data_IF_012184442879
#
_entry.id   IF_012184442879
#
_cell.length_a   1.000
_cell.length_b   1.000
_cell.length_c   1.000
_cell.angle_alpha   90.00
_cell.angle_beta   90.00
_cell.angle_gamma   90.00
#
_symmetry.space_group_name_H-M   'P 1'
#
loop_
_entity.id
_entity.type
_entity.pdbx_description
1 polymer ?
#
# COMPACT_ATOMS: atom_id res chain seq x y z
N UNK A 1 22.16 -15.59 10.75
CA UNK A 1 22.46 -14.17 10.84
C UNK A 1 21.33 -14.40 12.12
N UNK A 2 21.65 -12.73 12.81
CA UNK A 2 21.40 -11.98 13.93
C UNK A 2 20.84 -10.96 13.31
N UNK A 3 19.47 -10.53 14.40
CA UNK A 3 18.46 -10.06 14.28
C UNK A 3 18.71 -8.34 13.79
N UNK A 4 19.95 -8.08 14.38
CA UNK A 4 20.75 -6.67 13.79
C UNK A 4 21.90 -6.88 12.87
N UNK A 5 21.55 -8.02 12.00
CA UNK A 5 22.07 -8.30 10.62
C UNK A 5 20.97 -8.15 9.65
N UNK A 6 19.93 -8.11 10.04
CA UNK A 6 18.71 -7.97 9.24
C UNK A 6 18.78 -7.06 8.17
N UNK A 7 18.27 -6.62 7.20
CA UNK A 7 17.75 -5.74 5.90
C UNK A 7 16.17 -5.49 5.97
N UNK A 8 15.48 -4.92 6.02
CA UNK A 8 13.93 -4.96 5.86
C UNK A 8 13.72 -3.50 4.99
N UNK A 9 13.33 -3.87 3.64
CA UNK A 9 12.40 -3.15 2.74
C UNK A 9 11.27 -3.21 2.99
N UNK A 10 10.36 -2.35 3.68
CA UNK A 10 8.73 -2.17 3.07
C UNK A 10 8.11 -2.14 2.01
N UNK A 11 7.66 -2.66 1.44
CA UNK A 11 7.12 -3.05 0.19
C UNK A 11 5.18 -2.28 0.10
N UNK A 12 4.73 -2.19 1.05
CA UNK A 12 3.99 -1.51 1.76
C UNK A 12 4.25 -0.61 3.08
N UNK A 13 3.77 0.10 2.90
CA UNK A 13 3.74 1.97 3.91
C UNK A 13 3.04 2.97 3.27
N UNK A 14 2.80 4.58 4.11
CA UNK A 14 2.07 4.97 3.45
C UNK A 14 2.57 6.82 4.04
N UNK A 15 2.50 7.34 3.22
CA UNK A 15 3.17 8.74 3.21
C UNK A 15 1.59 9.43 3.42
N UNK A 16 1.33 10.37 4.41
CA UNK A 16 0.66 11.38 4.79
C UNK A 16 1.06 12.44 3.81
N UNK A 17 0.37 12.98 2.90
CA UNK A 17 0.51 14.14 2.25
C UNK A 17 0.76 15.23 2.71
N UNK A 18 2.01 16.38 3.06
CA UNK A 18 1.83 17.24 3.42
C UNK A 18 0.80 18.63 3.22
N UNK A 19 0.08 19.58 3.90
CA UNK A 19 -0.55 20.25 3.54
C UNK A 19 0.01 20.98 2.26
N UNK A 20 1.11 21.30 2.08
CA UNK A 20 1.28 21.99 0.57
C UNK A 20 1.76 20.83 -0.40
N UNK A 21 1.76 19.91 -0.50
CA UNK A 21 2.03 18.73 -1.56
C UNK A 21 1.90 18.89 -2.93
N UNK A 22 0.45 19.60 -3.13
CA UNK A 22 0.20 19.74 -4.25
C UNK A 22 0.53 21.13 -4.94
N UNK A 23 0.11 22.25 -4.07
CA UNK A 23 0.32 23.19 -4.62
C UNK A 23 1.70 24.09 -5.59
N UNK A 24 2.95 23.40 -5.12
CA UNK A 24 4.29 23.53 -5.50
C UNK A 24 3.67 22.92 -6.83
N UNK A 25 3.61 21.81 -7.42
CA UNK A 25 3.29 20.99 -8.80
C UNK A 25 2.20 21.74 -9.08
N UNK A 26 1.58 22.09 -8.85
CA UNK A 26 -0.21 22.19 -9.71
C UNK A 26 0.12 23.37 -11.01
N UNK A 27 0.10 23.46 -12.35
CA UNK A 27 0.56 24.13 -13.46
C UNK A 27 -0.65 24.85 -12.91
N UNK A 28 0.09 26.39 -13.56
CA UNK A 28 -0.30 27.80 -13.37
C UNK A 28 -1.43 28.25 -13.70
N UNK A 29 -2.32 27.60 -14.77
CA UNK A 29 -3.25 27.57 -15.03
C UNK A 29 -4.70 26.87 -14.55
N UNK A 30 -4.49 26.32 -13.26
CA UNK A 30 -5.25 25.65 -12.08
C UNK A 30 -4.93 26.09 -10.90
N UNK A 31 -3.98 27.22 -10.47
CA UNK A 31 -3.67 27.98 -9.74
C UNK A 31 -5.28 28.21 -8.61
N UNK A 32 -5.28 27.44 -7.61
CA UNK A 32 -6.35 27.89 -6.70
C UNK A 32 -7.73 26.91 -6.45
N UNK A 33 -6.94 25.43 -7.23
CA UNK A 33 -7.40 24.56 -7.66
C UNK A 33 -6.89 23.15 -7.14
N UNK A 34 -5.56 23.20 -6.56
CA UNK A 34 -5.22 22.71 -6.38
C UNK A 34 -5.92 21.62 -4.89
N UNK A 35 -5.41 20.53 -4.57
CA UNK A 35 -5.99 19.76 -3.59
C UNK A 35 -5.20 20.71 -2.37
N UNK A 36 -5.94 21.37 -1.35
CA UNK A 36 -5.35 21.64 0.04
C UNK A 36 -6.28 21.58 1.17
N UNK A 37 -5.77 21.32 2.27
CA UNK A 37 -6.19 21.34 3.34
C UNK A 37 -6.87 22.22 4.05
N UNK A 38 -8.20 22.17 5.11
CA UNK A 38 -8.96 23.46 5.43
C UNK A 38 -9.14 22.93 6.80
N UNK A 39 -8.53 23.76 8.16
CA UNK A 39 -8.75 23.10 9.47
C UNK A 39 -10.24 23.45 9.88
N UNK A 40 -10.76 22.39 10.44
CA UNK A 40 -11.85 22.57 11.04
C UNK A 40 -12.17 22.80 13.15
N UNK A 41 -12.04 23.16 13.45
CA UNK A 41 -11.87 22.83 14.76
C UNK A 41 -10.70 22.00 15.42
N UNK A 42 -10.14 20.92 15.37
CA UNK A 42 -9.41 19.78 15.78
C UNK A 42 -9.04 19.37 14.69
N UNK A 43 -9.60 19.07 13.04
CA UNK A 43 -9.81 18.44 12.33
C UNK A 43 -8.89 19.44 11.29
N UNK A 44 -8.17 18.51 10.32
CA UNK A 44 -7.51 19.05 9.04
C UNK A 44 -8.40 18.03 8.18
N UNK A 45 -8.83 18.83 7.53
CA UNK A 45 -9.87 17.97 6.65
C UNK A 45 -9.31 18.71 4.57
N UNK A 46 -8.81 17.85 4.10
CA UNK A 46 -8.73 18.08 2.83
C UNK A 46 -9.78 18.36 2.09
N UNK A 47 -9.69 19.25 0.92
CA UNK A 47 -10.54 19.52 -0.06
C UNK A 47 -10.29 19.63 -1.75
N UNK A 48 -10.75 18.79 -2.33
CA UNK A 48 -10.66 18.61 -3.65
C UNK A 48 -11.94 19.33 -4.49
N UNK A 49 -11.93 19.99 -5.43
CA UNK A 49 -12.98 20.38 -6.08
C UNK A 49 -14.57 20.34 -5.22
N UNK A 50 -14.66 21.36 -4.37
CA UNK A 50 -15.78 20.95 -3.69
C UNK A 50 -15.85 19.49 -2.64
N UNK A 51 -15.27 18.75 -2.79
CA UNK A 51 -15.27 17.39 -2.36
C UNK A 51 -14.26 17.72 -1.05
N UNK A 52 -15.15 17.50 0.31
CA UNK A 52 -14.53 17.57 1.89
C UNK A 52 -14.19 15.57 2.07
N UNK A 53 -12.72 15.72 2.59
CA UNK A 53 -12.00 14.04 3.00
C UNK A 53 -11.70 14.25 4.34
N UNK A 54 -12.26 13.78 5.08
CA UNK A 54 -11.39 13.94 6.34
C UNK A 54 -10.29 12.43 6.70
N UNK A 55 -9.30 13.03 7.56
CA UNK A 55 -8.59 11.51 7.99
C UNK A 55 -9.26 10.60 8.55
N UNK A 56 -8.53 9.58 8.07
CA UNK A 56 -9.38 8.18 9.39
C UNK A 56 -8.12 7.87 10.16
N UNK A 57 -8.33 7.58 11.33
CA UNK A 57 -7.71 7.94 12.11
C UNK A 57 -6.89 6.50 12.38
N UNK A 58 -7.38 5.15 12.28
CA UNK A 58 -6.79 4.24 12.07
C UNK A 58 -5.63 3.58 11.07
N UNK A 59 -5.75 4.57 9.96
CA UNK A 59 -4.51 4.74 9.00
C UNK A 59 -3.16 5.80 9.46
N UNK A 60 -3.43 6.52 10.60
CA UNK A 60 -2.40 7.44 11.21
C UNK A 60 -2.21 7.04 12.86
N UNK A 61 -2.25 6.08 13.27
CA UNK A 61 -1.89 5.53 14.62
C UNK A 61 -0.76 5.28 15.15
N UNK A 62 0.38 5.00 14.46
CA UNK A 62 1.99 4.72 14.63
C UNK A 62 1.98 5.74 16.01
N UNK A 63 2.48 4.67 17.07
CA UNK A 63 3.21 5.51 17.95
C UNK A 63 1.99 6.04 19.18
N UNK A 64 0.87 5.92 19.01
CA UNK A 64 -0.29 6.04 19.98
C UNK A 64 0.20 4.97 20.64
N UNK A 65 -0.82 4.54 21.90
CA UNK A 65 -1.56 3.83 22.96
C UNK A 65 -2.71 2.94 21.95
N UNK A 66 -2.62 1.61 21.65
CA UNK A 66 -4.18 0.80 21.30
C UNK A 66 -4.73 0.85 21.94
N UNK A 67 -5.47 1.52 22.92
CA UNK A 67 -6.47 1.87 23.86
C UNK A 67 -6.73 3.26 23.41
N UNK A 68 -6.29 4.25 22.41
CA UNK A 68 -6.44 5.28 21.63
C UNK A 68 -6.93 5.08 20.29
N UNK A 69 -6.88 4.14 19.93
CA UNK A 69 -7.01 3.35 18.51
C UNK A 69 -8.46 3.87 18.10
N UNK A 70 -8.83 4.15 17.00
CA UNK A 70 -10.21 4.91 16.62
C UNK A 70 -10.50 5.22 15.41
N UNK A 71 -10.93 6.86 15.69
CA UNK A 71 -11.29 7.81 14.57
C UNK A 71 -10.08 8.91 14.71
N UNK A 72 -9.18 8.70 16.21
CA UNK A 72 -8.36 9.60 16.14
C UNK A 72 -6.73 9.19 15.25
N UNK A 73 -5.52 9.78 14.77
CA UNK A 73 -5.85 11.40 14.51
C UNK A 73 -6.95 12.24 13.41
N UNK A 74 -7.38 13.11 14.04
CA UNK A 74 -8.12 13.99 13.55
C UNK A 74 -7.20 15.20 12.61
N UNK A 75 -5.85 15.16 12.88
CA UNK A 75 -5.18 16.40 12.44
C UNK A 75 -3.80 16.09 12.53
N UNK A 76 -2.87 17.07 11.93
CA UNK A 76 -1.66 16.71 11.57
C UNK A 76 -0.99 16.60 12.89
N UNK A 77 -1.00 17.40 14.19
CA UNK A 77 -0.52 18.03 15.43
C UNK A 77 -0.72 16.74 15.99
N UNK A 78 -1.90 15.77 15.71
CA UNK A 78 -2.59 14.46 16.80
C UNK A 78 -1.37 13.45 15.99
N UNK A 79 -0.62 13.86 15.19
CA UNK A 79 -0.12 12.33 14.10
C UNK A 79 1.04 12.56 14.59
N UNK A 80 2.21 11.38 14.53
CA UNK A 80 3.34 10.78 14.77
C UNK A 80 4.19 12.07 13.44
N UNK A 81 4.98 13.07 13.58
CA UNK A 81 5.67 13.36 12.65
C UNK A 81 5.95 12.97 11.62
N UNK A 82 6.67 11.45 11.86
CA UNK A 82 7.20 11.14 10.83
C UNK A 82 6.38 10.23 9.46
N UNK A 83 4.63 10.75 9.87
CA UNK A 83 3.95 10.37 9.19
C UNK A 83 3.67 11.55 8.19
N UNK A 84 4.20 12.82 7.74
CA UNK A 84 4.07 13.73 6.94
C UNK A 84 5.72 14.55 6.68
N UNK A 85 6.66 14.27 7.81
CA UNK A 85 7.71 15.55 7.33
C UNK A 85 8.94 13.87 7.14
N UNK A 86 9.39 14.41 6.14
CA UNK A 86 10.28 13.29 5.53
C UNK A 86 11.98 13.04 6.25
N UNK A 87 12.47 13.93 6.90
CA UNK A 87 13.18 14.34 8.03
C UNK A 87 13.19 12.62 9.09
N UNK A 88 11.52 13.28 9.39
CA UNK A 88 11.39 12.21 10.97
C UNK A 88 10.63 11.16 9.93
N UNK A 89 10.57 11.01 9.21
CA UNK A 89 10.14 9.31 8.57
C UNK A 89 11.21 8.47 8.75
N UNK A 90 12.77 8.99 7.89
CA UNK A 90 13.77 8.51 7.99
C UNK A 90 14.37 8.47 9.66
N UNK A 91 14.04 8.79 10.18
CA UNK A 91 14.47 8.98 11.52
C UNK A 91 13.98 7.91 11.92
N UNK A 92 11.95 7.67 11.87
CA UNK A 92 11.67 6.59 12.42
C UNK A 92 11.76 5.30 12.25
N UNK A 93 11.91 4.85 10.56
CA UNK A 93 12.76 4.29 9.81
C UNK A 93 13.83 3.69 10.35
N UNK A 94 14.65 4.57 10.45
CA UNK A 94 16.37 4.06 11.55
C UNK A 94 15.90 3.64 12.76
N UNK A 95 15.16 4.32 13.50
CA UNK A 95 14.70 3.54 14.80
C UNK A 95 13.83 2.30 14.79
N UNK A 96 13.09 2.20 13.38
CA UNK A 96 12.80 0.60 13.35
C UNK A 96 13.23 -0.26 12.68
N UNK A 97 15.29 -0.05 12.13
CA UNK A 97 15.67 -1.09 11.96
C UNK A 97 15.50 -1.39 10.21
N UNK A 98 14.29 -0.61 9.93
CA UNK A 98 13.84 -0.25 8.39
C UNK A 98 14.75 0.59 7.31
N UNK A 99 15.25 -0.26 6.22
CA UNK A 99 16.06 0.68 5.27
C UNK A 99 15.08 1.16 4.48
N UNK A 100 14.34 0.47 3.28
CA UNK A 100 13.67 0.94 2.49
C UNK A 100 12.19 0.99 2.29
N UNK A 101 11.23 1.82 2.02
CA UNK A 101 9.91 1.77 1.85
C UNK A 101 9.38 2.09 0.45
N UNK A 102 8.02 1.28 -0.09
CA UNK A 102 7.08 1.96 -0.78
C UNK A 102 5.94 2.43 -0.33
N UNK A 103 6.01 3.91 -0.76
CA UNK A 103 4.70 4.39 0.18
C UNK A 103 3.32 4.63 -0.93
N UNK A 104 2.30 3.98 -0.27
CA UNK A 104 1.26 4.24 -0.98
C UNK A 104 0.76 5.54 -0.44
N UNK A 105 -0.31 6.35 -1.50
CA UNK A 105 -0.97 7.70 -1.26
C UNK A 105 -2.07 7.39 -0.02
N UNK A 106 -2.19 8.41 0.61
CA UNK A 106 -3.42 8.60 1.45
C UNK A 106 -4.32 9.36 1.11
N UNK A 107 -4.24 10.53 0.84
CA UNK A 107 -5.16 11.52 0.46
C UNK A 107 -5.79 11.58 -1.21
N UNK A 108 -4.66 10.98 -2.21
CA UNK A 108 -5.61 10.78 -3.40
C UNK A 108 -6.29 9.31 -3.05
N UNK A 109 -6.18 8.50 -2.20
CA UNK A 109 -6.59 7.13 -2.04
C UNK A 109 -5.47 5.71 -2.45
N UNK A 110 -5.40 5.21 -1.95
CA UNK A 110 -4.73 4.18 -2.27
C UNK A 110 -4.11 3.69 -3.86
N UNK A 111 -5.36 3.87 -4.60
CA UNK A 111 -5.00 3.49 -5.63
C UNK A 111 -5.24 5.07 -6.83
N UNK A 112 -5.45 6.10 -5.79
CA UNK A 112 -5.50 7.81 -6.68
C UNK A 112 -7.29 8.16 -6.78
N UNK A 113 -7.88 7.16 -6.43
CA UNK A 113 -9.35 6.79 -6.41
C UNK A 113 -9.82 8.10 -6.78
N UNK A 114 -9.55 9.13 -5.79
CA UNK A 114 -10.45 10.27 -5.76
C UNK A 114 -10.43 11.15 -6.50
N UNK A 115 -9.34 11.16 -7.77
CA UNK A 115 -9.11 11.70 -8.77
C UNK A 115 -9.17 11.35 -10.28
N UNK A 116 -10.11 9.67 -9.68
CA UNK A 116 -10.61 9.33 -11.12
C UNK A 116 -12.19 9.25 -11.53
N UNK A 117 -12.81 9.81 -10.79
CA UNK A 117 -14.42 10.46 -11.00
C UNK A 117 -14.63 11.51 -11.26
N UNK A 118 -14.00 12.37 -11.05
CA UNK A 118 -14.32 14.34 -11.14
C UNK A 118 -14.74 14.39 -12.29
N UNK A 119 -15.44 15.36 -12.35
CA UNK A 119 -16.47 15.68 -14.17
C UNK A 119 -15.52 16.72 -14.94
N UNK A 120 -13.77 17.47 -13.88
CA UNK A 120 -13.04 18.05 -14.79
C UNK A 120 -12.19 17.21 -15.01
N UNK A 121 -11.72 16.90 -16.43
CA UNK A 121 -10.68 15.70 -16.50
C UNK A 121 -9.07 16.37 -16.51
N UNK A 122 -9.15 18.20 -16.81
CA UNK A 122 -7.83 18.27 -16.70
C UNK A 122 -7.10 18.86 -15.60
N UNK A 123 -7.99 19.13 -14.69
CA UNK A 123 -7.75 19.64 -13.38
C UNK A 123 -7.08 18.09 -12.84
N UNK A 124 -8.17 16.73 -12.51
CA UNK A 124 -7.43 16.01 -12.02
C UNK A 124 -6.43 14.98 -12.98
N UNK A 125 -6.39 14.83 -13.87
CA UNK A 125 -4.88 14.91 -14.77
C UNK A 125 -3.49 15.78 -13.81
N UNK A 126 -4.00 16.86 -13.66
CA UNK A 126 -2.55 17.71 -13.09
C UNK A 126 -2.46 17.68 -11.89
N UNK A 127 -3.52 17.54 -10.92
CA UNK A 127 -3.55 17.01 -9.47
C UNK A 127 -2.78 15.40 -9.59
N UNK A 128 -2.82 14.52 -10.25
CA UNK A 128 -2.25 13.34 -10.38
C UNK A 128 -1.15 13.41 -10.78
N UNK A 129 -0.51 14.15 -11.79
CA UNK A 129 0.87 14.79 -12.11
C UNK A 129 1.35 15.33 -10.57
N UNK A 130 0.92 16.17 -10.06
CA UNK A 130 1.35 16.97 -8.90
C UNK A 130 1.43 16.84 -7.89
N UNK A 131 0.67 15.07 -7.58
CA UNK A 131 0.97 14.11 -6.81
C UNK A 131 2.38 13.30 -6.99
N UNK A 132 2.58 12.94 -8.23
CA UNK A 132 3.64 12.15 -8.62
C UNK A 132 4.99 12.89 -8.28
N UNK A 133 4.94 14.22 -8.94
CA UNK A 133 6.00 14.97 -8.42
C UNK A 133 6.60 15.60 -7.47
N UNK A 134 5.38 15.93 -6.46
CA UNK A 134 5.74 15.94 -4.98
C UNK A 134 6.29 14.36 -4.58
N UNK A 135 5.57 13.16 -4.60
CA UNK A 135 6.18 12.02 -4.46
C UNK A 135 7.64 11.71 -4.60
N UNK A 136 7.97 11.41 -6.02
CA UNK A 136 9.14 11.81 -6.56
C UNK A 136 10.19 13.10 -5.76
N UNK A 137 10.17 14.33 -6.17
CA UNK A 137 10.69 15.26 -5.85
C UNK A 137 11.22 15.31 -4.61
N UNK A 138 10.11 15.65 -3.16
CA UNK A 138 10.01 16.24 -2.20
C UNK A 138 9.96 15.05 -1.05
N UNK A 139 9.36 13.74 -1.52
CA UNK A 139 9.79 12.74 -0.80
C UNK A 139 10.49 11.70 -0.66
N UNK A 140 10.85 11.19 -2.48
CA UNK A 140 11.88 9.95 -2.34
C UNK A 140 13.44 10.73 -2.78
N UNK A 141 13.24 11.75 -3.18
CA UNK A 141 14.52 12.45 -3.53
C UNK A 141 15.11 13.36 -2.23
N UNK A 142 13.93 13.71 -1.52
CA UNK A 142 14.76 14.03 -0.47
C UNK A 142 15.48 12.99 0.47
N UNK A 143 15.42 11.70 0.57
CA UNK A 143 16.11 10.69 1.13
C UNK A 143 17.03 9.72 -0.24
N UNK A 144 17.63 10.11 -0.89
CA UNK A 144 17.75 9.29 -1.67
C UNK A 144 18.46 7.18 -1.32
N UNK A 145 17.83 6.26 -1.67
CA UNK A 145 18.04 5.31 -1.12
C UNK A 145 17.28 5.18 -0.23
N UNK A 146 16.44 5.66 0.20
CA UNK A 146 15.31 5.56 1.47
C UNK A 146 13.65 4.51 0.96
N UNK A 147 13.71 5.17 -0.24
CA UNK A 147 12.15 5.04 -0.92
C UNK A 147 12.02 4.64 -2.02
N UNK A 148 10.97 3.98 -2.16
CA UNK A 148 11.02 3.12 -3.71
C UNK A 148 9.83 3.95 -4.11
N UNK A 149 9.74 5.03 -5.67
CA UNK A 149 9.14 6.07 -5.77
C UNK A 149 7.56 5.17 -6.33
N UNK A 150 6.51 5.54 -6.09
CA UNK A 150 5.29 4.92 -6.25
C UNK A 150 4.21 6.45 -7.23
N UNK A 151 3.81 5.75 -8.67
CA UNK A 151 3.40 6.75 -9.36
C UNK A 151 1.69 6.53 -9.63
N UNK A 152 0.82 7.09 -9.64
CA UNK A 152 -0.61 7.53 -10.02
C UNK A 152 -0.33 7.86 -11.73
N UNK A 153 -1.85 7.39 -12.37
CA UNK A 153 -2.25 7.48 -13.71
C UNK A 153 -3.58 7.71 -13.72
N UNK A 154 -3.83 8.18 -14.71
CA UNK A 154 -5.17 8.28 -15.12
C UNK A 154 -6.21 7.09 -15.52
N UNK A 155 -7.27 6.66 -15.32
CA UNK A 155 -7.77 5.57 -15.98
C UNK A 155 -8.55 5.47 -16.71
N UNK A 156 -9.28 6.73 -16.72
CA UNK A 156 -10.34 7.20 -17.84
C UNK A 156 -9.82 7.25 -19.52
N UNK A 157 -8.50 7.91 -19.26
CA UNK A 157 -7.66 8.00 -20.72
C UNK A 157 -6.14 7.42 -20.70
N UNK A 158 -5.72 6.23 -21.66
CA UNK A 158 -5.13 5.31 -21.99
C UNK A 158 -3.80 6.14 -22.29
N UNK A 159 -3.96 6.79 -23.22
CA UNK A 159 -3.08 7.53 -23.40
C UNK A 159 -2.14 8.94 -22.73
N UNK A 160 -3.36 9.52 -22.11
CA UNK A 160 -2.41 9.90 -20.76
C UNK A 160 -1.70 9.05 -19.73
N UNK A 161 -2.38 7.81 -19.66
CA UNK A 161 -1.71 7.08 -18.62
C UNK A 161 -0.44 6.75 -19.32
N UNK A 162 -0.65 6.55 -20.54
CA UNK A 162 0.90 5.44 -21.17
C UNK A 162 1.80 6.71 -21.54
N UNK A 163 1.70 8.03 -21.34
CA UNK A 163 2.20 9.28 -21.38
C UNK A 163 3.06 9.70 -20.20
N UNK A 164 2.40 9.41 -18.72
CA UNK A 164 2.27 9.36 -17.34
C UNK A 164 3.75 8.65 -17.20
N UNK A 165 3.00 6.75 -17.39
CA UNK A 165 4.11 5.81 -17.05
C UNK A 165 5.67 6.31 -17.74
N UNK A 166 5.44 6.72 -19.26
CA UNK A 166 7.20 6.63 -19.61
C UNK A 166 7.58 7.94 -19.36
N UNK A 167 6.95 9.26 -18.56
CA UNK A 167 7.53 10.58 -17.73
C UNK A 167 8.16 9.86 -16.58
N UNK A 168 7.23 9.38 -16.21
CA UNK A 168 8.04 8.54 -14.59
C UNK A 168 8.79 7.50 -14.81
N UNK A 169 9.01 6.57 -15.25
CA UNK A 169 9.98 5.29 -15.87
C UNK A 169 11.18 5.79 -16.21
N UNK A 170 10.66 6.73 -17.21
CA UNK A 170 12.55 7.63 -18.02
C UNK A 170 12.86 8.13 -16.62
N UNK A 171 12.72 8.57 -15.25
CA UNK A 171 13.50 9.47 -13.88
C UNK A 171 13.35 7.74 -12.96
N UNK A 172 13.13 6.91 -13.51
CA UNK A 172 13.27 5.88 -12.38
C UNK A 172 12.06 5.19 -11.96
N UNK A 173 10.56 5.25 -11.91
CA UNK A 173 10.12 5.45 -11.21
C UNK A 173 9.41 3.97 -11.52
N UNK A 174 9.32 2.64 -10.98
CA UNK A 174 8.97 1.36 -11.51
C UNK A 174 7.88 0.82 -10.76
N UNK A 175 7.33 1.24 -10.12
CA UNK A 175 5.97 0.92 -9.12
C UNK A 175 4.63 1.79 -9.83
N UNK A 176 3.46 1.22 -10.16
CA UNK A 176 2.04 1.95 -10.52
C UNK A 176 1.12 1.03 -9.33
N UNK A 177 0.54 2.50 -8.82
CA UNK A 177 -0.27 2.48 -7.88
C UNK A 177 -1.85 2.06 -8.67
N UNK A 178 -2.57 0.75 -8.63
CA UNK A 178 -3.39 0.14 -9.39
C UNK A 178 -4.70 -0.60 -8.27
N UNK A 179 -5.99 -0.14 -8.77
CA UNK A 179 -6.85 -1.03 -8.15
C UNK A 179 -7.05 -2.51 -8.30
N UNK A 180 -6.81 -3.29 -7.05
CA UNK A 180 -7.45 -5.02 -7.58
C UNK A 180 -8.70 -5.13 -7.84
N UNK A 181 -9.60 -4.37 -7.95
CA UNK A 181 -10.70 -4.25 -9.28
C UNK A 181 -11.24 -2.74 -9.67
N UNK A 182 -10.96 -2.47 -10.72
CA UNK A 182 -11.32 -1.07 -10.91
C UNK A 182 -12.99 -1.44 -11.68
N UNK A 183 -13.15 -1.90 -11.54
CA UNK A 183 -14.75 -2.60 -12.37
C UNK A 183 -16.12 -1.99 -11.32
N UNK A 184 -15.48 -2.08 -10.10
CA UNK A 184 -16.30 -1.65 -8.88
C UNK A 184 -16.23 -0.05 -8.68
N UNK A 185 -15.62 0.26 -9.37
CA UNK A 185 -15.52 1.73 -9.41
C UNK A 185 -15.76 1.91 -10.40
N UNK A 186 -16.41 1.98 -11.82
CA UNK A 186 -17.26 2.64 -13.17
C UNK A 186 -16.34 2.32 -13.99
N UNK A 187 -14.89 1.42 -14.04
CA UNK A 187 -14.33 1.00 -15.13
C UNK A 187 -14.15 -0.17 -15.77
N UNK A 188 -13.65 0.07 -16.71
CA UNK A 188 -14.06 -1.26 -17.72
C UNK A 188 -13.38 -2.54 -16.94
N UNK A 189 -13.61 -3.75 -16.96
CA UNK A 189 -12.95 -5.07 -16.72
C UNK A 189 -11.14 -5.35 -16.79
N UNK A 190 -10.76 -5.69 -15.99
CA UNK A 190 -9.52 -5.80 -16.17
C UNK A 190 -9.52 -6.60 -17.49
N UNK A 191 -10.42 -7.73 -17.78
CA UNK A 191 -10.26 -8.63 -19.01
C UNK A 191 -10.72 -7.89 -20.57
N UNK A 192 -11.32 -6.48 -20.38
CA UNK A 192 -11.02 -5.89 -21.45
C UNK A 192 -9.95 -5.62 -21.98
N UNK A 193 -9.95 -4.84 -23.11
CA UNK A 193 -8.55 -4.90 -24.49
C UNK A 193 -7.98 -3.01 -23.85
N UNK A 194 -9.26 -2.23 -23.29
CA UNK A 194 -9.05 -0.77 -22.64
C UNK A 194 -7.66 -0.72 -22.05
N UNK A 195 -7.48 -1.74 -21.60
CA UNK A 195 -6.18 -1.93 -20.33
C UNK A 195 -4.79 -2.10 -21.13
N UNK A 196 -5.19 -2.87 -22.03
CA UNK A 196 -3.91 -2.94 -22.86
C UNK A 196 -2.32 -1.86 -23.44
N UNK A 197 -2.83 -0.95 -23.64
CA UNK A 197 -2.26 0.21 -23.87
C UNK A 197 -0.95 0.44 -22.14
N UNK A 198 -1.83 0.25 -20.84
CA UNK A 198 -1.29 0.14 -20.24
C UNK A 198 -0.24 -0.84 -19.55
N UNK A 199 -0.95 -1.99 -19.84
CA UNK A 199 -0.17 -3.51 -19.46
C UNK A 199 1.41 -3.24 -20.29
N UNK A 200 1.10 -3.01 -21.58
CA UNK A 200 2.04 -2.85 -22.64
C UNK A 200 2.74 -1.95 -21.86
N UNK A 201 2.36 -0.88 -21.71
CA UNK A 201 4.18 0.11 -21.15
C UNK A 201 4.71 -0.40 -19.98
N UNK A 202 3.79 -0.55 -18.86
CA UNK A 202 4.34 -1.20 -17.50
C UNK A 202 4.90 -2.01 -17.93
N UNK A 203 4.69 -3.04 -18.64
CA UNK A 203 5.88 -4.52 -19.40
C UNK A 203 6.97 -4.01 -19.68
N UNK A 204 7.09 -2.50 -20.76
CA UNK A 204 8.12 -2.73 -21.44
C UNK A 204 9.13 -2.11 -20.73
N UNK A 205 8.37 -1.26 -19.75
CA UNK A 205 9.33 -0.34 -18.61
C UNK A 205 9.58 -0.79 -17.05
N UNK A 206 9.25 -2.38 -17.13
CA UNK A 206 9.04 -3.12 -15.59
C UNK A 206 8.59 -2.52 -14.64
N UNK A 207 7.48 -1.92 -15.30
CA UNK A 207 7.16 -1.17 -13.99
C UNK A 207 5.86 -1.95 -13.24
N UNK A 208 5.97 -2.58 -11.75
CA UNK A 208 4.75 -3.17 -11.71
C UNK A 208 3.70 -2.63 -10.75
N UNK A 209 2.78 -2.92 -11.24
CA UNK A 209 1.59 -2.91 -10.81
C UNK A 209 1.18 -2.97 -9.30
N UNK A 210 1.12 -2.43 -8.49
CA UNK A 210 0.86 -2.11 -6.50
C UNK A 210 -0.48 -2.17 -6.69
N UNK A 211 -1.57 -3.41 -6.50
CA UNK A 211 -2.61 -3.29 -5.83
C UNK A 211 -2.42 -3.82 -4.34
N UNK A 212 -3.10 -2.82 -3.60
CA UNK A 212 -3.45 -2.22 -2.39
C UNK A 212 -4.98 -2.99 -1.87
N UNK A 213 -4.79 -3.21 -1.13
CA UNK A 213 -6.62 -3.61 -0.12
C UNK A 213 -7.27 -2.57 -0.07
N UNK A 214 -8.51 -2.70 -0.25
CA UNK A 214 -9.45 -1.75 0.23
C UNK A 214 -9.94 -0.71 -0.98
N UNK A 215 -9.00 -0.75 -2.40
CA UNK A 215 -8.98 -0.15 -3.38
C UNK A 215 -9.98 -1.04 -4.36
N UNK A 216 -10.66 -2.14 -4.12
CA UNK A 216 -11.60 -2.56 -5.30
C UNK A 216 -12.30 -3.93 -4.48
N UNK A 217 -11.93 -5.13 -4.32
CA UNK A 217 -12.84 -6.39 -3.42
C UNK A 217 -12.59 -6.12 -2.26
N UNK A 218 -13.83 -5.72 -1.48
CA UNK A 218 -13.94 -5.63 0.02
C UNK A 218 -14.44 -6.19 0.50
N UNK A 219 -13.47 -6.99 1.68
CA UNK A 219 -14.14 -8.07 2.88
C UNK A 219 -15.64 -7.42 2.81
N UNK A 220 -16.51 -8.37 2.98
CA UNK A 220 -18.18 -8.40 3.41
C UNK A 220 -17.94 -8.05 4.68
N UNK A 221 -19.12 -7.18 4.92
CA UNK A 221 -19.50 -6.91 6.41
C UNK A 221 -20.93 -7.73 6.76
N UNK A 222 -20.48 -8.97 7.74
CA UNK A 222 -21.39 -9.77 8.24
C UNK A 222 -23.14 -9.23 8.73
N UNK A 223 -23.13 -8.17 9.77
CA UNK A 223 -24.00 -7.72 10.34
C UNK A 223 -23.62 -6.40 11.24
N UNK A 224 -24.53 -5.11 11.41
CA UNK A 224 -24.24 -4.08 11.89
C UNK A 224 -24.01 -4.60 13.70
N UNK A 225 -24.15 -6.02 14.06
CA UNK A 225 -24.22 -6.40 15.43
C UNK A 225 -22.64 -7.22 15.32
N UNK A 226 -22.14 -7.18 14.27
CA UNK A 226 -20.75 -7.94 14.61
C UNK A 226 -19.50 -7.01 15.54
N UNK A 227 -18.92 -7.63 15.79
CA UNK A 227 -17.67 -7.30 16.02
C UNK A 227 -16.92 -6.65 15.72
N UNK A 228 -16.35 -5.35 15.50
CA UNK A 228 -15.58 -5.16 13.90
C UNK A 228 -14.66 -5.93 13.65
N UNK A 229 -13.78 -6.60 15.05
CA UNK A 229 -12.71 -7.42 14.73
C UNK A 229 -12.83 -8.35 13.85
N UNK A 230 -14.24 -8.66 13.58
CA UNK A 230 -14.61 -9.69 12.04
C UNK A 230 -14.53 -9.34 11.21
N UNK A 231 -14.62 -8.11 10.77
CA UNK A 231 -14.50 -7.42 9.37
C UNK A 231 -13.17 -7.24 9.41
N UNK A 232 -12.26 -6.28 10.48
CA UNK A 232 -10.76 -6.06 9.80
C UNK A 232 -10.27 -8.19 9.79
N UNK A 233 -10.33 -8.60 10.39
CA UNK A 233 -9.59 -10.40 10.63
C UNK A 233 -9.86 -10.53 8.63
N UNK A 234 -11.34 -10.55 8.00
CA UNK A 234 -11.49 -10.66 6.95
C UNK A 234 -10.82 -9.92 5.34
N UNK A 235 -10.23 -8.52 5.93
CA UNK A 235 -10.08 -7.16 5.21
C UNK A 235 -8.85 -7.99 4.63
N UNK A 236 -7.50 -8.53 4.78
CA UNK A 236 -6.56 -8.78 3.91
C UNK A 236 -6.81 -9.81 2.89
N UNK A 237 -7.44 -10.78 3.51
CA UNK A 237 -7.65 -12.08 2.63
C UNK A 237 -8.81 -11.92 1.67
N UNK A 238 -9.43 -10.36 2.01
CA UNK A 238 -10.54 -10.17 1.10
C UNK A 238 -10.11 -9.97 -0.97
N UNK A 239 -8.65 -9.71 -0.58
CA UNK A 239 -8.17 -9.59 -2.13
C UNK A 239 -7.75 -10.64 -2.75
N UNK A 240 -8.07 -12.22 -1.73
CA UNK A 240 -7.68 -13.24 -2.59
C UNK A 240 -8.75 -13.31 -3.71
N UNK A 241 -9.89 -12.60 -3.53
CA UNK A 241 -11.09 -12.76 -4.61
C UNK A 241 -10.34 -12.17 -5.87
N UNK A 242 -9.68 -10.67 -5.78
CA UNK A 242 -9.49 -10.16 -6.95
C UNK A 242 -8.08 -10.98 -7.05
N UNK A 243 -7.20 -11.43 -6.60
CA UNK A 243 -6.51 -12.48 -7.03
C UNK A 243 -6.80 -13.36 -8.21
N UNK A 244 -7.77 -14.14 -7.34
CA UNK A 244 -8.57 -15.48 -8.31
C UNK A 244 -8.93 -14.64 -9.71
N UNK A 245 -9.23 -13.69 -9.99
CA UNK A 245 -9.82 -13.09 -11.17
C UNK A 245 -8.29 -12.70 -11.80
N UNK A 246 -7.56 -11.64 -11.53
CA UNK A 246 -6.28 -11.65 -11.88
C UNK A 246 -5.57 -13.07 -12.45
N UNK A 247 -5.53 -14.24 -11.97
CA UNK A 247 -4.88 -15.33 -12.54
C UNK A 247 -5.62 -15.29 -13.96
N UNK A 248 -6.52 -15.46 -14.24
CA UNK A 248 -7.20 -15.31 -15.44
C UNK A 248 -7.00 -14.14 -16.60
N UNK A 249 -6.92 -13.25 -16.38
CA UNK A 249 -6.95 -12.35 -17.13
C UNK A 249 -6.18 -12.89 -18.18
N UNK A 250 -6.60 -12.57 -19.70
CA UNK A 250 -5.46 -12.61 -20.90
C UNK A 250 -4.07 -11.85 -20.97
N UNK A 251 -4.22 -10.75 -20.45
CA UNK A 251 -2.96 -10.00 -20.18
C UNK A 251 -1.68 -11.02 -20.19
N UNK A 252 -1.38 -11.52 -19.30
CA UNK A 252 -0.48 -12.46 -18.84
C UNK A 252 0.13 -13.12 -19.83
N UNK A 253 -0.52 -13.39 -21.00
CA UNK A 253 -0.17 -13.89 -22.14
C UNK A 253 0.45 -13.16 -23.06
N UNK A 254 -0.61 -11.97 -23.36
CA UNK A 254 -0.37 -10.67 -24.28
C UNK A 254 1.59 -9.96 -23.68
N UNK A 255 1.61 -10.01 -22.57
CA UNK A 255 2.71 -9.39 -21.79
C UNK A 255 3.37 -10.19 -20.45
N UNK A 256 4.38 -10.92 -21.48
CA UNK A 256 4.60 -11.94 -20.56
C UNK A 256 5.60 -11.45 -19.54
N UNK A 257 6.14 -10.29 -19.46
CA UNK A 257 7.10 -9.99 -18.60
C UNK A 257 6.11 -9.06 -17.50
N UNK A 258 4.85 -8.46 -17.36
CA UNK A 258 4.39 -8.07 -16.61
C UNK A 258 4.63 -8.41 -14.68
N UNK A 259 4.37 -7.55 -13.96
CA UNK A 259 4.32 -7.73 -12.77
C UNK A 259 3.24 -7.11 -12.02
N UNK A 260 2.49 -7.56 -11.14
CA UNK A 260 1.54 -7.14 -10.29
C UNK A 260 1.97 -7.46 -8.75
N UNK A 261 1.75 -6.35 -7.68
CA UNK A 261 2.00 -6.84 -5.92
C UNK A 261 0.51 -6.89 -5.31
N UNK A 262 0.43 -7.95 -4.46
CA UNK A 262 -0.66 -7.59 -3.79
C UNK A 262 -0.35 -7.39 -2.43
N UNK A 263 -0.39 -6.12 -2.28
CA UNK A 263 -0.15 -5.58 -0.97
C UNK A 263 -0.84 -5.63 0.20
N UNK A 264 -0.54 -5.41 1.59
CA UNK A 264 -1.53 -5.82 2.52
C UNK A 264 -2.43 -7.26 2.27
N UNK A 265 -2.40 -7.96 1.71
CA UNK A 265 -2.70 -9.22 1.32
C UNK A 265 -2.74 -10.44 2.51
N UNK A 266 -1.39 -10.17 3.29
CA UNK A 266 -1.01 -11.61 4.10
C UNK A 266 -0.68 -12.95 2.68
N UNK A 267 -0.05 -14.11 2.80
CA UNK A 267 0.40 -14.88 2.54
C UNK A 267 0.26 -16.17 2.59
N UNK A 268 -0.43 -16.30 3.56
CA UNK A 268 -0.86 -17.85 4.09
C UNK A 268 -2.47 -18.77 3.53
N UNK A 269 -3.31 -17.64 2.61
CA UNK A 269 -4.04 -17.64 2.39
C UNK A 269 -3.54 -18.31 0.67
N UNK A 270 -2.60 -17.95 0.22
CA UNK A 270 -2.40 -18.53 -1.04
C UNK A 270 -1.82 -19.79 -1.42
N UNK A 271 -1.42 -20.77 -0.78
CA UNK A 271 -1.59 -22.22 -0.86
C UNK A 271 -2.62 -22.84 -1.55
N UNK A 272 -3.85 -22.31 -0.81
CA UNK A 272 -5.14 -22.81 -1.06
C UNK A 272 -5.81 -22.18 -1.82
N UNK A 273 -5.55 -21.30 -2.27
CA UNK A 273 -6.11 -20.29 -3.64
C UNK A 273 -5.49 -21.20 -4.82
N UNK A 274 -4.28 -21.21 -5.19
CA UNK A 274 -3.31 -21.89 -6.10
C UNK A 274 -3.78 -23.59 -6.45
N UNK A 275 -3.99 -24.24 -5.31
CA UNK A 275 -4.43 -25.47 -5.31
C UNK A 275 -5.88 -25.61 -5.55
N UNK A 276 -6.49 -24.25 -5.30
CA UNK A 276 -8.10 -24.60 -6.23
C UNK A 276 -8.37 -23.92 -7.79
N UNK A 277 -7.50 -22.71 -7.68
CA UNK A 277 -7.18 -22.21 -9.08
C UNK A 277 -7.07 -23.66 -10.16
N UNK A 278 -5.89 -24.20 -9.65
CA UNK A 278 -5.45 -25.46 -10.83
C UNK A 278 -6.73 -26.38 -10.04
N UNK A 279 -7.19 -27.00 -9.66
CA UNK A 279 -8.03 -27.79 -9.33
C UNK A 279 -9.22 -27.62 -10.67
N UNK A 280 -9.75 -25.67 -10.54
CA UNK A 280 -10.39 -25.36 -11.56
C UNK A 280 -9.98 -25.45 -12.32
N UNK A 281 -9.31 -25.21 -13.40
CA UNK A 281 -8.96 -25.43 -14.99
C UNK A 281 -8.89 -27.14 -15.13
N UNK A 282 -8.27 -27.80 -14.05
CA UNK A 282 -8.86 -29.36 -14.32
C UNK A 282 -9.82 -29.65 -14.80
N UNK A 283 -10.49 -29.59 -13.72
CA UNK A 283 -12.18 -29.89 -13.53
C UNK A 283 -13.37 -29.09 -15.09
N UNK A 284 -12.78 -27.19 -15.22
CA UNK A 284 -14.03 -26.94 -15.96
C UNK A 284 -13.34 -26.67 -17.18
N UNK A 285 -11.92 -26.33 -17.69
CA UNK A 285 -11.15 -25.94 -18.55
C UNK A 285 -12.27 -26.22 -20.19
N UNK A 286 -12.01 -27.62 -20.26
CA UNK A 286 -12.85 -28.11 -21.21
C UNK A 286 -14.35 -27.53 -21.70
N UNK A 287 -14.88 -27.16 -20.73
CA UNK A 287 -16.29 -26.25 -21.35
C UNK A 287 -16.42 -24.85 -20.84
N UNK A 288 -15.38 -24.50 -20.40
CA UNK A 288 -15.07 -22.95 -20.15
C UNK A 288 -13.89 -22.57 -20.89
N UNK A 289 -13.27 -23.49 -21.91
CA UNK A 289 -12.40 -22.83 -22.70
C UNK A 289 -11.36 -22.33 -22.05
N UNK A 290 -11.25 -22.25 -21.19
CA UNK A 290 -9.50 -21.91 -20.63
C UNK A 290 -8.90 -22.68 -20.73
N UNK A 291 -7.44 -22.13 -21.35
CA UNK A 291 -6.73 -22.54 -21.93
C UNK A 291 -5.19 -21.68 -21.16
N UNK A 292 -3.95 -22.58 -20.47
CA UNK A 292 -3.10 -21.73 -19.93
C UNK A 292 -1.61 -22.27 -20.93
N UNK A 293 -1.85 -22.65 -21.93
CA UNK A 293 -0.59 -23.14 -23.36
C UNK A 293 0.46 -24.45 -22.15
N UNK A 294 -0.49 -25.17 -21.64
CA UNK A 294 0.24 -26.37 -21.18
C UNK A 294 0.83 -26.21 -19.48
N UNK A 295 0.59 -24.60 -19.20
CA UNK A 295 1.17 -24.32 -18.01
C UNK A 295 -0.05 -24.32 -17.07
N UNK A 296 0.10 -24.44 -15.80
CA UNK A 296 -1.39 -24.24 -14.75
C UNK A 296 -1.33 -23.07 -14.01
N UNK A 297 -2.51 -22.86 -13.86
CA UNK A 297 -3.24 -21.09 -13.15
C UNK A 297 -1.68 -21.00 -11.94
N UNK A 298 -1.10 -21.67 -11.37
CA UNK A 298 -0.50 -21.96 -10.38
C UNK A 298 1.18 -20.83 -10.80
N UNK A 299 1.01 -21.55 -11.84
CA UNK A 299 2.27 -21.32 -12.79
C UNK A 299 2.12 -19.53 -13.07
N UNK A 300 1.45 -19.29 -13.66
CA UNK A 300 1.11 -17.63 -13.91
C UNK A 300 1.14 -16.95 -12.29
N UNK A 301 0.50 -17.00 -11.41
CA UNK A 301 0.86 -16.91 -10.42
C UNK A 301 1.93 -16.67 -9.74
N UNK A 302 2.92 -17.83 -9.57
CA UNK A 302 3.99 -17.61 -9.03
C UNK A 302 5.21 -16.77 -10.23
N UNK A 303 5.02 -16.89 -11.52
CA UNK A 303 5.63 -15.76 -12.42
C UNK A 303 5.36 -14.27 -12.23
N UNK A 304 4.21 -13.96 -12.25
CA UNK A 304 4.19 -12.78 -12.14
C UNK A 304 3.12 -12.05 -11.09
N UNK A 305 3.22 -12.77 -9.57
CA UNK A 305 2.41 -11.87 -8.64
C UNK A 305 3.61 -11.60 -7.21
N UNK A 306 3.51 -10.75 -6.67
CA UNK A 306 4.46 -10.41 -5.75
C UNK A 306 3.39 -10.40 -4.55
N UNK A 307 3.79 -10.53 -3.15
CA UNK A 307 3.17 -11.28 -2.57
C UNK A 307 3.52 -10.57 -1.37
N UNK A 308 2.71 -9.97 -0.42
CA UNK A 308 3.56 -8.96 0.51
C UNK A 308 2.46 -9.41 2.08
N UNK A 309 3.19 -9.01 3.18
CA UNK A 309 3.04 -9.91 4.30
C UNK A 309 3.70 -8.87 5.47
N UNK A 310 2.61 -8.42 6.54
CA UNK A 310 3.22 -7.87 7.63
C UNK A 310 3.94 -9.15 8.75
N UNK A 311 2.66 -9.71 9.15
CA UNK A 311 3.05 -10.93 10.39
C UNK A 311 2.06 -12.01 9.66
N UNK A 312 2.64 -12.92 9.69
CA UNK A 312 2.07 -14.23 8.76
C UNK A 312 2.94 -15.71 8.35
N UNK A 313 3.04 -16.36 10.35
CA UNK A 313 3.37 -17.27 10.53
C UNK A 313 3.54 -18.62 9.93
N UNK A 314 1.74 -18.56 9.52
CA UNK A 314 1.23 -19.76 8.37
C UNK A 314 2.04 -19.78 6.86
N UNK A 315 1.91 -18.36 6.67
CA UNK A 315 2.37 -17.94 5.19
C UNK A 315 3.55 -18.54 4.88
N UNK A 316 4.69 -17.99 6.06
CA UNK A 316 6.39 -18.29 5.96
C UNK A 316 6.32 -19.88 6.04
N UNK A 317 5.69 -20.51 6.93
CA UNK A 317 5.77 -22.05 6.98
C UNK A 317 5.61 -22.61 5.80
N UNK A 318 4.95 -21.84 4.55
CA UNK A 318 4.70 -22.90 3.14
C UNK A 318 5.21 -21.99 2.03
N UNK A 319 5.89 -21.08 2.32
CA UNK A 319 6.95 -20.86 1.54
C UNK A 319 7.40 -21.48 0.03
N UNK A 320 6.76 -22.93 -0.14
CA UNK A 320 7.55 -23.29 -0.87
C UNK A 320 6.34 -23.12 -1.77
N UNK A 321 5.03 -23.40 -1.49
CA UNK A 321 4.10 -23.81 -1.90
C UNK A 321 4.00 -22.30 -2.48
N UNK A 322 3.46 -20.82 -2.10
CA UNK A 322 3.74 -19.64 -2.37
C UNK A 322 4.80 -19.54 -2.99
N UNK A 323 5.48 -19.30 -3.06
CA UNK A 323 7.07 -18.97 -4.28
C UNK A 323 8.10 -18.09 -3.10
N UNK A 324 8.97 -18.31 -2.35
CA UNK A 324 10.02 -17.40 -1.75
C UNK A 324 10.44 -16.34 -2.86
N UNK A 325 11.07 -16.36 -4.10
CA UNK A 325 11.07 -15.26 -5.18
C UNK A 325 9.72 -14.15 -5.26
N UNK A 326 8.84 -14.73 -4.63
CA UNK A 326 8.01 -13.26 -4.86
C UNK A 326 7.32 -12.76 -3.95
N UNK A 327 7.01 -13.43 -2.65
CA UNK A 327 7.27 -13.03 -1.20
C UNK A 327 8.21 -11.49 -0.92
N UNK A 328 7.31 -10.48 -0.47
CA UNK A 328 8.20 -9.17 -0.16
C UNK A 328 7.58 -8.91 1.45
N UNK A 329 8.31 -8.57 2.27
CA UNK A 329 8.25 -8.14 3.42
C UNK A 329 7.44 -6.35 3.43
N UNK A 330 6.16 -6.38 4.61
CA UNK A 330 6.06 -4.91 4.60
C UNK A 330 5.86 -4.72 6.20
N UNK A 331 5.81 -3.00 6.33
CA UNK A 331 5.32 -2.67 7.41
C UNK A 331 4.45 -2.15 7.75
N UNK A 332 3.23 -1.60 6.76
CA UNK A 332 2.10 -0.88 7.02
C UNK A 332 1.95 0.61 7.60
N UNK A 333 3.33 1.29 7.28
CA UNK A 333 3.56 2.87 8.75
C UNK A 333 2.74 3.24 7.68
N UNK A 334 1.80 4.18 8.63
CA UNK A 334 1.42 4.54 9.84
C UNK A 334 0.07 4.04 10.45
N UNK A 335 -0.55 2.82 9.53
CA UNK A 335 -1.65 2.18 9.83
C UNK A 335 -1.36 1.16 11.04
N UNK A 336 -2.53 1.00 11.95
CA UNK A 336 -2.75 0.17 12.91
C UNK A 336 -1.79 -1.13 13.34
N UNK A 337 -1.90 -1.72 11.70
CA UNK A 337 -1.27 -3.11 11.59
C UNK A 337 0.36 -3.14 11.49
N UNK A 338 0.85 -1.60 11.57
CA UNK A 338 2.35 -1.68 11.32
C UNK A 338 2.76 -1.97 13.11
N UNK A 339 4.13 -2.56 12.82
CA UNK A 339 4.88 -3.11 14.21
C UNK A 339 5.88 -2.40 14.87
N UNK A 340 6.31 -1.02 14.00
CA UNK A 340 6.85 0.16 15.13
C UNK A 340 7.01 0.33 16.40
N UNK A 341 7.59 0.41 17.05
CA UNK A 341 9.08 0.39 16.30
C UNK A 341 10.19 -0.92 16.46
N UNK A 342 9.28 -1.90 16.66
CA UNK A 342 9.51 -3.24 16.56
C UNK A 342 9.54 -4.80 15.11
N UNK A 343 9.21 -3.82 14.04
CA UNK A 343 9.03 -4.69 13.48
C UNK A 343 10.42 -5.80 12.99
N UNK A 344 11.72 -5.28 13.34
CA UNK A 344 13.04 -6.38 13.40
C UNK A 344 12.48 -7.50 14.01
N UNK A 345 12.06 -7.81 15.20
CA UNK A 345 12.08 -8.35 16.20
C UNK A 345 10.64 -9.08 15.93
N UNK A 346 9.32 -9.07 15.44
CA UNK A 346 8.08 -9.24 15.47
C UNK A 346 8.13 -10.27 13.79
N UNK A 347 9.08 -9.56 12.91
CA UNK A 347 9.66 -10.30 11.66
C UNK A 347 10.42 -11.52 12.11
N UNK A 348 11.46 -11.23 13.03
CA UNK A 348 12.58 -12.11 13.03
C UNK A 348 12.39 -13.29 13.74
N UNK A 349 10.85 -13.06 14.51
CA UNK A 349 10.28 -14.43 15.48
C UNK A 349 9.45 -15.27 14.33
N UNK A 350 9.16 -14.70 13.06
CA UNK A 350 8.14 -15.44 12.04
C UNK A 350 9.67 -16.39 11.19
N UNK A 351 10.99 -15.71 10.81
CA UNK A 351 11.61 -15.65 10.18
C UNK A 351 12.70 -16.85 10.70
N UNK A 352 13.01 -16.69 11.72
CA UNK A 352 14.37 -17.11 12.64
C UNK A 352 14.67 -18.74 12.01
N UNK A 353 13.54 -19.81 11.70
CA UNK A 353 13.81 -21.22 11.41
C UNK A 353 13.69 -21.53 9.55
N UNK A 354 13.86 -20.26 9.01
CA UNK A 354 14.40 -19.80 7.68
C UNK A 354 16.10 -20.13 7.70
N UNK A 355 16.54 -20.15 6.44
CA UNK A 355 17.32 -19.93 5.87
C UNK A 355 17.81 -18.74 5.82
N UNK A 356 19.05 -18.12 5.92
CA UNK A 356 19.69 -16.89 5.91
C UNK A 356 19.66 -16.30 4.14
N UNK A 357 19.59 -16.90 3.17
CA UNK A 357 18.95 -17.07 1.74
C UNK A 357 17.53 -16.45 1.56
N UNK A 358 17.04 -17.72 2.08
CA UNK A 358 15.17 -17.05 2.29
C UNK A 358 14.58 -15.91 2.81
N UNK A 359 15.35 -16.09 3.97
CA UNK A 359 15.59 -14.45 4.99
C UNK A 359 15.73 -13.21 3.93
N UNK A 360 16.85 -13.37 3.49
CA UNK A 360 17.25 -11.92 2.68
C UNK A 360 16.47 -12.04 1.24
N UNK A 361 15.72 -13.01 0.72
CA UNK A 361 14.75 -12.66 -0.50
C UNK A 361 13.71 -11.73 0.27
N UNK A 362 13.45 -12.64 1.07
CA UNK A 362 11.75 -11.74 1.12
C UNK A 362 11.87 -10.47 2.13
N UNK A 363 13.09 -10.19 2.90
CA UNK A 363 13.25 -9.21 3.67
C UNK A 363 13.40 -8.03 2.25
N UNK A 364 14.78 -8.12 1.68
CA UNK A 364 14.96 -7.20 0.77
C UNK A 364 15.02 -7.27 -0.83
N UNK A 365 15.43 -8.43 -0.68
CA UNK A 365 16.00 -8.97 -2.19
C UNK A 365 14.99 -8.85 -3.23
N UNK A 366 14.16 -9.38 -2.96
CA UNK A 366 12.80 -9.43 -3.95
C UNK A 366 12.70 -8.32 -3.96
N UNK A 367 12.15 -7.49 -2.92
CA UNK A 367 11.86 -5.79 -3.42
C UNK A 367 12.69 -5.34 -4.22
N UNK A 368 14.50 -5.01 -3.74
CA UNK A 368 14.95 -4.81 -4.74
C UNK A 368 15.30 -4.89 -6.16
N UNK A 369 14.82 -6.01 -6.35
CA UNK A 369 14.83 -6.88 -7.58
C UNK A 369 13.64 -6.40 -8.32
N UNK A 370 12.79 -6.42 -7.90
CA UNK A 370 11.24 -6.49 -8.74
C UNK A 370 10.80 -4.73 -8.95
N UNK A 371 11.39 -3.55 -7.54
CA UNK A 371 11.07 -2.47 -7.61
C UNK A 371 12.25 -1.44 -7.68
N UNK A 372 13.25 -2.42 -8.83
CA UNK A 372 14.72 -1.86 -9.59
C UNK A 372 15.36 -0.49 -8.40
N UNK A 373 15.46 -1.39 -7.28
CA UNK A 373 15.96 -0.71 -5.46
C UNK A 373 16.90 -0.81 -5.30
N UNK A 374 18.09 0.22 -5.52
CA UNK A 374 19.57 -0.45 -4.96
C UNK A 374 20.43 1.03 -4.03
N UNK A 375 19.48 0.40 -2.67
CA UNK A 375 19.76 0.90 -1.10
C UNK A 375 21.83 1.26 -1.10
N UNK A 376 22.43 -0.07 -1.38
CA UNK A 376 23.64 -0.55 -1.53
C UNK A 376 24.53 0.35 -2.38
N UNK A 377 24.36 0.76 -3.53
CA UNK A 377 25.13 1.57 -3.93
C UNK A 377 25.33 2.80 -4.00
N UNK A 378 24.57 3.72 -2.14
CA UNK A 378 24.07 4.52 -2.28
C UNK A 378 24.55 4.74 -0.54
N UNK A 379 24.42 3.65 -0.09
CA UNK A 379 24.99 4.00 1.80
C UNK A 379 25.49 3.13 1.94
N UNK A 380 25.96 1.37 0.90
CA UNK A 380 26.81 0.63 1.58
C UNK A 380 26.01 -0.54 2.07
N UNK A 381 26.11 -1.65 1.72
CA UNK A 381 25.72 -2.55 2.35
C UNK A 381 25.50 -2.65 3.99
N UNK A 382 26.70 -2.55 4.36
CA UNK A 382 26.84 -2.68 5.92
C UNK A 382 26.41 -1.31 6.64
N UNK A 383 26.02 -0.41 6.37
CA UNK A 383 25.21 0.50 6.76
C UNK A 383 24.01 0.53 6.99
N UNK A 384 23.30 -0.47 5.54
CA UNK A 384 21.35 -0.92 5.70
C UNK A 384 21.07 -1.98 7.13
N UNK A 385 21.98 -2.31 7.54
CA UNK A 385 21.46 -3.71 8.50
C UNK A 385 20.73 -2.83 9.75
N UNK A 386 20.02 -3.40 10.41
CA UNK A 386 18.79 -3.47 11.79
C UNK A 386 19.67 -2.34 12.54
N UNK A 387 20.90 -3.00 13.14
CA UNK A 387 21.76 -2.82 14.04
C UNK A 387 22.63 -1.28 13.66
N UNK A 388 23.08 -1.32 12.46
CA UNK A 388 23.53 0.20 11.95
C UNK A 388 22.33 1.38 11.48
N UNK A 389 20.98 1.26 10.92
CA UNK A 389 20.25 1.96 11.10
C UNK A 389 19.65 2.19 12.04
N UNK A 390 19.50 1.58 13.82
CA UNK A 390 19.24 1.99 14.98
C UNK A 390 20.34 2.90 15.63
N UNK A 391 21.74 2.61 15.24
CA UNK A 391 22.88 3.22 15.48
C UNK A 391 22.30 5.16 15.45
N UNK A 392 21.71 4.70 14.21
CA UNK A 392 21.73 6.40 13.86
C UNK A 392 20.42 7.25 14.17
N UNK A 393 19.59 6.03 15.37
CA UNK A 393 18.55 6.96 15.47
C UNK A 393 18.13 7.34 17.00
N UNK A 394 19.13 6.86 18.01
CA UNK A 394 19.02 6.49 19.86
C UNK A 394 18.55 7.72 20.39
N UNK A 395 18.26 8.78 19.28
CA UNK A 395 17.58 10.40 19.48
C UNK A 395 15.92 10.00 19.34
N UNK A 396 15.74 9.38 18.67
CA UNK A 396 14.52 8.83 18.32
C UNK A 396 13.60 8.18 19.96
N UNK A 397 12.31 8.94 19.97
CA UNK A 397 11.52 8.52 21.17
C UNK A 397 10.39 7.51 20.57
N UNK A 398 10.96 6.17 21.16
CA UNK A 398 10.01 4.90 20.81
C UNK A 398 8.28 4.28 21.57
N UNK A 399 9.02 4.96 22.98
CA UNK A 399 7.64 5.06 24.10
C UNK A 399 6.54 5.58 23.30
N UNK A 400 5.32 5.10 23.70
CA UNK A 400 3.66 5.64 22.95
C UNK A 400 4.10 7.17 23.32
N UNK A 401 3.43 7.79 22.30
CA UNK A 401 2.92 9.60 22.62
C UNK A 401 2.01 9.09 23.23
N UNK A 402 1.15 9.49 24.62
CA UNK A 402 0.16 9.92 25.05
C UNK A 402 -0.90 10.94 24.78
N UNK A 403 -1.84 10.76 24.62
CA UNK A 403 -2.78 11.94 24.77
C UNK A 403 -3.42 13.11 23.85
N UNK A 404 -1.99 12.94 22.47
CA UNK A 404 -2.23 13.78 21.57
C UNK A 404 -3.32 14.39 20.92
N UNK A 405 -4.50 13.20 21.17
CA UNK A 405 -5.87 13.81 20.69
C UNK A 405 -6.98 13.40 22.38
N UNK A 406 -7.81 13.85 22.09
CA UNK A 406 -9.31 13.90 22.95
C UNK A 406 -10.70 13.71 22.75
N UNK A 407 -11.28 13.09 21.61
CA UNK A 407 -12.31 12.23 21.45
C UNK A 407 -12.63 11.33 21.97
N UNK A 408 -14.05 11.50 23.47
CA UNK A 408 -14.20 10.99 24.02
C UNK A 408 -14.66 9.37 23.11
N UNK A 409 -13.69 8.19 23.19
CA UNK A 409 -14.54 6.87 23.01
C UNK A 409 -15.00 6.63 23.68
N UNK A 410 -16.79 6.71 23.40
CA UNK A 410 -17.79 6.67 24.08
C UNK A 410 -17.77 4.87 23.87
N UNK A 411 -16.82 3.94 24.65
CA UNK A 411 -16.74 2.69 24.37
C UNK A 411 -18.14 2.27 25.72
N UNK A 412 -18.18 1.09 25.59
CA UNK A 412 -19.61 1.02 26.62
C UNK A 412 -18.69 0.08 27.40
N UNK A 413 -18.07 0.26 28.56
CA UNK A 413 -17.75 -0.84 29.37
C UNK A 413 -17.87 -2.38 29.67
N UNK A 414 -17.55 -3.49 28.89
CA UNK A 414 -17.48 -4.65 28.56
C UNK A 414 -17.95 -5.14 27.54
N UNK A 415 -18.41 -4.21 26.65
CA UNK A 415 -18.38 -4.47 25.26
C UNK A 415 -17.81 -4.44 23.71
N UNK A 416 -17.95 -5.03 23.05
CA UNK A 416 -17.04 -5.51 21.75
C UNK A 416 -17.90 -3.99 21.35
N UNK A 417 -16.50 -3.40 20.51
CA UNK A 417 -17.09 -2.28 19.22
C UNK A 417 -17.69 -3.45 18.25
N UNK A 418 -18.67 -2.71 17.78
CA UNK A 418 -19.69 -3.76 16.49
C UNK A 418 -19.47 -2.64 15.71
N UNK A 419 -19.64 -3.11 14.71
CA UNK A 419 -19.47 -2.35 13.04
C UNK A 419 -20.90 -1.39 12.81
N UNK A 420 -21.60 -1.47 13.64
CA UNK A 420 -22.95 -0.65 13.47
C UNK A 420 -22.26 0.71 14.32
N UNK A 421 -21.31 0.36 15.51
CA UNK A 421 -20.74 1.60 16.24
C UNK A 421 -20.21 2.42 15.76
N UNK A 422 -19.15 1.73 14.69
CA UNK A 422 -18.19 1.96 14.06
C UNK A 422 -18.84 3.21 12.62
N UNK A 423 -19.98 2.44 11.82
CA UNK A 423 -20.86 3.16 10.77
C UNK A 423 -21.14 4.61 11.65
N UNK A 424 -22.00 4.31 12.72
CA UNK A 424 -22.50 5.64 13.56
C UNK A 424 -21.21 6.82 13.63
N UNK A 425 -20.37 5.83 14.26
CA UNK A 425 -19.12 7.06 14.39
C UNK A 425 -18.65 7.68 12.69
N UNK A 426 -18.41 7.02 12.13
CA UNK A 426 -18.20 7.80 10.46
C UNK A 426 -18.90 8.54 10.49
N UNK A 427 -20.75 8.01 9.89
CA UNK A 427 -21.85 9.11 9.57
C UNK A 427 -21.84 10.50 11.04
N UNK A 428 -21.21 10.98 11.62
CA UNK A 428 -21.08 11.56 12.47
C UNK A 428 -19.85 12.51 12.57
N UNK A 429 -18.43 11.77 11.75
CA UNK A 429 -17.58 12.60 11.83
C UNK A 429 -17.35 12.88 9.99
N UNK A 430 -18.27 12.36 9.69
CA UNK A 430 -18.43 13.02 8.05
C UNK A 430 -17.77 14.37 7.64
N UNK A 431 -16.40 14.49 6.94
CA UNK A 431 -15.73 15.80 6.29
C UNK A 431 -17.03 16.80 5.75
N UNK A 432 -17.65 16.16 4.72
CA UNK A 432 -18.60 17.28 4.22
C UNK A 432 -19.25 17.67 5.71
N UNK A 433 -19.94 17.29 6.07
CA UNK A 433 -21.00 18.32 7.15
C UNK A 433 -20.01 18.53 7.94
N UNK A 434 -18.81 18.54 8.62
CA UNK A 434 -17.81 19.23 9.37
C UNK A 434 -17.50 20.68 9.04
N UNK A 435 -17.42 20.90 7.81
CA UNK A 435 -16.90 22.20 7.33
C UNK A 435 -18.44 23.21 7.12
#
# INVERSE_FOLDING_TARGET
MKIEDLILVSVDDHAIEPPDAFARHMPARFKGREPHVVKSGQRDVWMFEEQATGYMGLNSVVGRPKEEYGMEPLGYDQMRRGTWNIKDRVDDMNANGVLGSLCFPTFPGFAGQRFQNHGDREVSLAAIQAYNDWHLYDWCNAAPGRFIPLMLVPWWDMKAAVAEVKRLSAQGVHALSFSDNPTLMGFPSIHDEYWDPLWKVCSENKVVLCCHIGTGAKAQHASDMSPIDAWITAMPISIANSAADWIWAPMWKKFPDLRMALSEGGIGWIPYLLERADFTHRHHSAWTNANFGGKMPSDVFKKHIITCFIEDNFGLQNLDYIGEDMACWESDYPHSDCTWPSSPETTWDGLKHLSDTTINKITHLNAMREFSFDPFSIHGRENCTVGALRAQATHVKTEPALGLGGADHTRADGKPVTSGDINAMFAKADAQTAL
#
